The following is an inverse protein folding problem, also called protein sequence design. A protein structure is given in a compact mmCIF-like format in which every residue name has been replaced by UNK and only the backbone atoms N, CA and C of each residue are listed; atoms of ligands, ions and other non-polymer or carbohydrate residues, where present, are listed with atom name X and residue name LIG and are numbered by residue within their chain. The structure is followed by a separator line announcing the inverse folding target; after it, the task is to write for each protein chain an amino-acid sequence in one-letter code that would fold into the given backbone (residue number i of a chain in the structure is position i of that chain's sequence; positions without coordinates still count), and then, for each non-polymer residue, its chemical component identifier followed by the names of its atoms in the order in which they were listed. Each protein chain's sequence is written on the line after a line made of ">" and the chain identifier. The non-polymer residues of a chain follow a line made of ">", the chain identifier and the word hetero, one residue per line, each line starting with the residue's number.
data_IF_413750739882
#
_entry.id   IF_413750739882
#
_cell.length_a   1.000
_cell.length_b   1.000
_cell.length_c   1.000
_cell.angle_alpha   90.00
_cell.angle_beta   90.00
_cell.angle_gamma   90.00
#
_symmetry.space_group_name_H-M   'P 1'
#
loop_
_entity.id
_entity.type
_entity.pdbx_description
1 polymer ?
#
# COMPACT_ATOMS: atom_id res chain seq x y z
N UNK A 1 4.61 -0.25 17.38
CA UNK A 1 4.24 0.87 16.87
C UNK A 1 4.79 2.29 16.74
N UNK A 2 5.35 3.29 16.04
CA UNK A 2 6.01 4.42 16.26
C UNK A 2 5.57 5.49 15.57
N UNK A 3 5.57 6.66 16.04
CA UNK A 3 4.82 7.84 16.10
C UNK A 3 5.49 8.88 16.14
N UNK A 4 5.70 10.03 15.04
CA UNK A 4 5.86 11.24 14.98
C UNK A 4 4.87 12.30 15.45
N UNK A 5 5.38 13.56 16.17
CA UNK A 5 4.82 14.42 16.53
C UNK A 5 5.65 15.39 16.76
N UNK A 6 4.45 17.20 16.37
CA UNK A 6 5.26 18.70 16.82
C UNK A 6 4.54 18.81 18.04
N UNK A 7 5.27 19.65 19.09
CA UNK A 7 4.58 21.03 19.72
C UNK A 7 4.94 21.92 20.04
N UNK A 8 4.12 22.84 20.40
CA UNK A 8 4.78 24.22 20.34
C UNK A 8 4.63 24.95 21.89
N UNK A 9 4.42 24.28 22.92
CA UNK A 9 4.37 23.94 24.37
C UNK A 9 4.61 22.78 25.13
N UNK A 10 5.43 22.03 24.67
CA UNK A 10 5.27 20.45 24.84
C UNK A 10 4.82 19.85 25.86
N UNK A 11 3.38 20.16 25.81
CA UNK A 11 2.29 19.50 26.39
C UNK A 11 1.61 18.92 25.40
N UNK A 12 0.85 19.67 24.32
CA UNK A 12 -0.31 19.40 23.16
C UNK A 12 0.61 18.37 22.56
N UNK A 13 0.55 17.25 21.72
CA UNK A 13 1.16 17.42 20.72
C UNK A 13 0.16 16.91 19.25
N UNK A 14 0.88 17.69 18.45
CA UNK A 14 0.13 16.92 16.86
C UNK A 14 0.95 15.82 16.66
N UNK A 15 -0.06 14.83 15.96
CA UNK A 15 0.52 13.87 15.41
C UNK A 15 0.00 13.88 14.09
N UNK A 16 2.24 13.40 13.51
CA UNK A 16 1.96 13.99 11.99
C UNK A 16 1.96 12.38 10.94
N UNK A 17 2.41 11.50 11.80
CA UNK A 17 2.38 10.00 11.21
C UNK A 17 2.68 9.06 12.21
N UNK A 18 2.22 7.82 11.74
CA UNK A 18 1.90 6.86 12.82
C UNK A 18 2.50 5.53 11.81
N UNK A 19 3.13 4.97 12.26
CA UNK A 19 4.04 3.73 11.31
C UNK A 19 3.89 2.52 12.31
N UNK A 20 3.50 1.70 11.57
CA UNK A 20 3.89 -0.04 12.39
C UNK A 20 4.34 -1.18 11.21
N UNK A 21 4.87 -1.91 11.89
CA UNK A 21 5.70 -3.14 11.59
C UNK A 21 4.83 -4.29 11.61
N UNK A 22 5.31 -5.15 10.23
CA UNK A 22 5.52 -6.97 10.54
C UNK A 22 6.28 -6.97 12.02
N UNK A 23 5.84 -7.97 12.94
CA UNK A 23 6.47 -8.37 14.05
C UNK A 23 7.46 -9.57 13.72
N UNK A 24 7.00 -10.47 12.31
CA UNK A 24 8.12 -11.19 12.18
C UNK A 24 9.72 -11.02 10.87
N UNK A 25 8.85 -9.83 10.26
CA UNK A 25 10.56 -9.51 9.30
C UNK A 25 10.96 -7.85 9.28
N UNK A 26 10.08 -7.09 10.28
CA UNK A 26 10.89 -5.95 10.91
C UNK A 26 10.16 -4.70 9.85
N UNK A 27 9.60 -5.22 8.74
CA UNK A 27 9.03 -4.47 7.62
C UNK A 27 7.70 -3.45 7.52
N UNK A 28 8.21 -2.16 7.47
CA UNK A 28 7.14 -0.69 7.31
C UNK A 28 5.71 -1.89 6.86
N UNK A 29 4.66 -2.12 7.79
CA UNK A 29 3.17 -2.36 7.23
C UNK A 29 2.47 -1.33 6.97
N UNK A 30 2.50 -0.21 7.87
CA UNK A 30 1.65 0.74 7.55
C UNK A 30 2.39 1.84 8.19
N UNK A 31 2.00 2.90 6.67
CA UNK A 31 1.96 4.44 7.87
C UNK A 31 0.58 5.16 7.50
N UNK A 32 0.42 5.60 8.66
CA UNK A 32 -0.79 6.63 8.88
C UNK A 32 -0.28 8.26 8.78
N UNK A 33 -1.23 8.50 7.98
CA UNK A 33 -0.55 10.19 8.41
C UNK A 33 -1.80 11.19 8.03
N UNK A 34 -1.47 12.51 8.56
CA UNK A 34 -2.18 13.93 8.75
C UNK A 34 -3.86 13.38 9.76
N UNK A 35 -3.30 12.99 11.12
CA UNK A 35 -4.18 12.60 11.48
C UNK A 35 -5.47 11.38 11.28
N UNK A 36 -4.61 10.61 10.06
CA UNK A 36 -5.61 9.33 9.84
C UNK A 36 -5.89 9.76 8.82
N UNK A 37 -5.87 11.22 7.98
CA UNK A 37 -6.73 11.00 6.80
C UNK A 37 -6.47 10.43 5.87
N UNK A 38 -5.28 9.72 5.78
CA UNK A 38 -4.57 8.83 4.77
C UNK A 38 -3.94 7.36 5.64
N UNK A 39 -4.07 6.28 4.73
CA UNK A 39 -3.51 5.21 5.40
C UNK A 39 -2.89 4.29 4.03
N UNK A 40 -1.13 3.82 4.10
CA UNK A 40 -0.46 3.48 3.23
C UNK A 40 -0.19 2.34 3.73
N UNK A 41 -0.93 1.23 3.35
CA UNK A 41 -0.83 -0.22 3.24
C UNK A 41 0.61 -1.15 2.33
N UNK A 42 1.83 -1.45 2.86
CA UNK A 42 2.55 -2.50 2.41
C UNK A 42 2.22 -3.93 2.50
N UNK A 43 2.51 -4.31 1.27
CA UNK A 43 2.51 -5.47 1.33
C UNK A 43 3.94 -6.28 0.75
N UNK A 44 4.73 -7.09 1.51
CA UNK A 44 5.96 -8.48 1.05
C UNK A 44 5.46 -9.94 0.63
N UNK A 45 6.09 -9.94 -0.43
CA UNK A 45 6.27 -11.56 -1.27
C UNK A 45 7.01 -12.13 0.05
N UNK A 46 7.37 -13.31 0.04
CA UNK A 46 8.18 -14.13 0.72
C UNK A 46 9.57 -14.15 0.10
N UNK A 47 10.11 -13.84 -0.33
CA UNK A 47 11.41 -12.98 -0.39
C UNK A 47 12.01 -11.69 0.38
N UNK A 48 10.62 -11.17 0.73
CA UNK A 48 10.79 -9.72 1.60
C UNK A 48 10.84 -8.71 0.50
N UNK A 49 10.62 -9.20 -1.01
CA UNK A 49 10.72 -7.39 -1.59
C UNK A 49 8.97 -7.13 -1.63
N UNK A 50 9.31 -5.77 -1.90
CA UNK A 50 7.81 -4.75 -1.75
C UNK A 50 7.09 -5.49 -2.85
N UNK A 51 5.58 -6.02 -2.45
CA UNK A 51 5.14 -6.57 -3.54
C UNK A 51 3.19 -5.55 -4.01
N UNK A 52 2.96 -4.91 -2.64
CA UNK A 52 2.18 -3.88 -2.96
C UNK A 52 2.00 -2.45 -2.38
N UNK A 53 1.70 -1.35 -2.54
CA UNK A 53 1.28 -0.11 -1.71
C UNK A 53 0.05 0.02 -2.28
N UNK A 54 -0.78 -0.32 -1.13
CA UNK A 54 -2.55 -0.40 -1.45
C UNK A 54 -3.14 -1.53 -2.24
N UNK A 55 -4.13 -1.30 -2.64
CA UNK A 55 -4.69 -2.09 -3.86
C UNK A 55 -4.72 -1.35 -4.99
N UNK A 56 -4.41 -1.59 -6.07
CA UNK A 56 -4.48 -0.68 -7.17
C UNK A 56 -5.85 -1.02 -7.55
N UNK A 57 -7.00 -1.85 -7.38
CA UNK A 57 -8.56 -2.02 -7.59
C UNK A 57 -9.20 -0.75 -6.84
N UNK A 58 -8.47 -0.41 -5.92
CA UNK A 58 -9.32 1.10 -4.64
C UNK A 58 -10.30 0.43 -4.79
N UNK A 59 -10.70 -0.71 -4.14
CA UNK A 59 -12.19 -1.35 -4.00
C UNK A 59 -12.13 -1.20 -2.27
N UNK A 60 -13.57 -0.88 -1.99
CA UNK A 60 -14.02 -0.62 -0.52
C UNK A 60 -14.43 -2.24 -0.12
N UNK A 61 -13.42 -3.17 -0.32
CA UNK A 61 -13.41 -4.12 0.83
C UNK A 61 -12.52 -4.55 1.75
N UNK A 62 -13.26 -4.54 3.12
CA UNK A 62 -12.10 -4.54 4.14
C UNK A 62 -11.16 -5.48 4.52
N UNK A 63 -11.26 -6.83 3.80
CA UNK A 63 -10.22 -7.40 3.31
C UNK A 63 -8.60 -7.05 2.49
N UNK A 64 -9.20 -6.13 1.37
CA UNK A 64 -8.06 -5.28 0.18
C UNK A 64 -7.59 -4.14 1.13
N UNK A 65 -8.88 -3.48 1.12
CA UNK A 65 -8.93 -1.87 1.93
C UNK A 65 -9.13 -1.65 2.99
N UNK A 66 -8.70 -1.74 4.36
CA UNK A 66 -9.47 -2.04 5.60
C UNK A 66 -10.49 -0.73 6.27
N UNK A 67 -9.77 0.01 5.48
CA UNK A 67 -10.29 1.50 6.00
C UNK A 67 -11.24 2.53 4.20
N UNK A 68 -10.93 1.67 3.25
CA UNK A 68 -11.84 2.02 2.01
C UNK A 68 -11.39 3.95 1.65
N UNK A 69 -10.31 4.16 2.11
CA UNK A 69 -9.57 5.61 2.04
C UNK A 69 -8.26 5.83 0.72
N UNK A 70 -8.18 4.69 0.18
CA UNK A 70 -6.87 4.61 -0.88
C UNK A 70 -7.26 5.08 -1.57
N UNK A 71 -6.69 6.21 -2.10
CA UNK A 71 -6.58 7.27 -2.82
C UNK A 71 -5.55 6.75 -4.44
N UNK A 72 -4.28 5.92 -4.41
CA UNK A 72 -3.71 5.23 -4.84
C UNK A 72 -3.31 3.98 -4.84
N UNK A 73 -3.53 2.83 -5.36
CA UNK A 73 -2.67 1.59 -5.44
C UNK A 73 -1.55 1.17 -6.28
N UNK A 74 -0.84 -0.04 -5.61
CA UNK A 74 0.24 -0.27 -7.03
C UNK A 74 0.81 -1.66 -6.71
N UNK A 75 0.87 -2.28 -7.54
CA UNK A 75 1.48 -3.69 -7.44
C UNK A 75 2.88 -3.86 -8.16
N UNK A 76 3.75 -4.81 -7.44
CA UNK A 76 4.95 -4.66 -8.60
C UNK A 76 5.14 -6.31 -8.63
N UNK A 77 5.05 -6.87 -9.25
CA UNK A 77 5.52 -8.50 -10.26
C UNK A 77 6.89 -8.76 -10.50
N UNK A 78 7.81 -9.30 -10.30
CA UNK A 78 9.24 -10.07 -10.60
C UNK A 78 8.61 -11.61 -11.01
N UNK A 79 8.05 -12.05 -10.56
CA UNK A 79 7.50 -13.51 -11.60
C UNK A 79 6.27 -14.02 -11.45
N UNK A 80 5.74 -14.76 -12.10
CA UNK A 80 4.52 -15.62 -12.04
C UNK A 80 3.89 -16.13 -10.57
N UNK A 81 2.97 -15.90 -10.07
CA UNK A 81 2.96 -16.60 -8.57
C UNK A 81 3.82 -16.11 -8.09
N UNK A 82 4.32 -14.85 -7.81
CA UNK A 82 5.37 -14.31 -7.00
C UNK A 82 4.59 -13.91 -5.32
N UNK A 83 3.24 -13.98 -5.38
CA UNK A 83 2.24 -13.80 -4.29
C UNK A 83 0.97 -14.23 -4.74
N UNK A 84 1.19 -14.75 -3.77
CA UNK A 84 -0.80 -15.31 -3.16
C UNK A 84 -0.84 -15.27 -1.74
N UNK A 85 -2.11 -14.90 -1.51
CA UNK A 85 -2.58 -14.47 -0.25
C UNK A 85 -4.37 -15.15 -0.30
N UNK A 86 -5.14 -14.47 -0.64
CA UNK A 86 -6.51 -15.49 -0.62
C UNK A 86 -7.21 -14.42 -1.98
N UNK A 87 -8.63 -15.32 -2.67
CA UNK A 87 -8.93 -14.72 -3.93
C UNK A 87 -9.76 -13.52 -3.87
N UNK A 88 -9.28 -12.83 -2.52
CA UNK A 88 -9.85 -11.28 -2.79
C UNK A 88 -8.85 -10.29 -2.79
N UNK A 89 -7.56 -10.76 -2.86
CA UNK A 89 -6.21 -10.20 -2.88
C UNK A 89 -5.56 -10.98 -4.14
N UNK A 90 -6.14 -10.89 -5.23
CA UNK A 90 -5.78 -11.06 -6.84
C UNK A 90 -5.12 -9.88 -7.75
N UNK A 91 -4.21 -10.38 -8.02
CA UNK A 91 -3.26 -9.45 -9.20
C UNK A 91 -3.20 -9.72 -10.49
N UNK A 92 -2.91 -9.01 -11.56
CA UNK A 92 -3.32 -9.92 -13.07
C UNK A 92 -1.22 -10.51 -12.61
N UNK A 93 -1.67 -11.44 -12.31
CA UNK A 93 -0.20 -12.41 -11.97
C UNK A 93 -0.04 -13.45 -13.63
N UNK A 94 -0.30 -13.09 -14.38
CA UNK A 94 0.07 -14.02 -15.84
C UNK A 94 0.14 -12.81 -17.13
N UNK A 95 0.93 -11.63 -16.78
CA UNK A 95 1.23 -10.98 -17.52
C UNK A 95 2.27 -11.96 -18.73
N UNK A 96 2.26 -11.97 -19.85
CA UNK A 96 3.07 -12.55 -21.02
C UNK A 96 4.71 -11.89 -20.95
N UNK A 97 4.68 -11.07 -20.08
CA UNK A 97 6.39 -10.34 -19.74
C UNK A 97 7.32 -11.54 -19.01
N UNK A 98 8.39 -11.40 -19.30
CA UNK A 98 9.50 -12.22 -18.88
C UNK A 98 9.74 -11.99 -17.77
N UNK A 99 9.57 -13.64 -16.71
CA UNK A 99 9.90 -13.44 -15.10
C UNK A 99 11.34 -12.74 -14.68
N UNK A 100 11.60 -11.95 -14.04
CA UNK A 100 12.42 -11.82 -13.44
C UNK A 100 12.85 -12.12 -12.05
N UNK A 101 13.52 -13.55 -12.02
CA UNK A 101 13.90 -13.93 -10.84
C UNK A 101 15.43 -13.66 -10.26
N UNK A 102 16.24 -12.63 -10.75
CA UNK A 102 16.88 -11.76 -10.25
C UNK A 102 16.80 -10.84 -9.27
N UNK A 103 15.38 -10.66 -8.56
CA UNK A 103 14.53 -9.68 -7.92
C UNK A 103 14.41 -8.21 -8.59
N UNK A 104 14.38 -8.13 -9.72
CA UNK A 104 14.57 -7.37 -10.91
C UNK A 104 12.72 -7.09 -11.24
N UNK A 105 12.29 -5.89 -11.03
CA UNK A 105 10.65 -5.83 -11.60
C UNK A 105 10.16 -6.15 -12.71
N UNK A 106 9.40 -7.21 -13.12
CA UNK A 106 8.86 -7.38 -14.53
C UNK A 106 8.02 -6.31 -15.09
N UNK A 107 6.49 -6.13 -14.18
CA UNK A 107 5.65 -5.34 -14.41
C UNK A 107 5.46 -4.50 -13.16
N UNK A 108 4.41 -3.51 -13.41
CA UNK A 108 3.75 -2.55 -12.40
C UNK A 108 2.53 -2.33 -12.95
N UNK A 109 1.31 -3.17 -11.89
CA UNK A 109 0.13 -2.31 -12.23
C UNK A 109 -0.20 -1.00 -11.59
N UNK A 110 -0.70 0.22 -11.41
CA UNK A 110 -0.75 1.22 -10.85
C UNK A 110 -2.45 1.42 -10.83
N UNK A 111 -3.35 2.37 -9.95
CA UNK A 111 -4.35 2.97 -9.90
C UNK A 111 -4.44 4.33 -8.71
N UNK A 112 -4.84 5.07 -9.73
CA UNK A 112 -5.23 6.86 -8.41
C UNK A 112 -6.69 6.88 -9.00
N UNK A 113 -7.23 7.28 -7.77
CA UNK A 113 -8.98 7.67 -7.34
C UNK A 113 -8.78 9.22 -8.19
N UNK A 114 -8.92 9.19 -9.55
CA UNK A 114 -9.41 10.45 -10.42
C UNK A 114 -10.61 11.24 -9.31
N UNK A 115 -10.44 12.49 -9.13
CA UNK A 115 -11.32 13.69 -8.63
C UNK A 115 -12.04 13.93 -9.97
N UNK A 116 -13.08 13.75 -9.95
CA UNK A 116 -14.09 14.40 -10.90
C UNK A 116 -14.02 15.89 -11.03
N UNK A 117 -13.41 16.59 -12.04
CA UNK A 117 -13.10 17.82 -11.94
C UNK A 117 -14.96 18.19 -11.44
N UNK A 118 -15.03 19.59 -11.00
CA UNK A 118 -16.20 19.95 -10.51
C UNK A 118 -16.90 20.42 -12.05
N UNK A 119 -17.13 19.82 -12.80
CA UNK A 119 -18.22 20.54 -14.02
C UNK A 119 -19.09 22.03 -13.79
N UNK A 120 -18.62 22.97 -14.04
CA UNK A 120 -19.01 24.32 -14.14
C UNK A 120 -19.80 24.35 -15.42
N UNK A 121 -21.51 24.09 -15.17
CA UNK A 121 -22.11 24.31 -16.08
C UNK A 121 -22.46 25.61 -16.01
#
# INVERSE_FOLDING_TARGET
>A
MVKVATSTNDSNYTTHAEYSYYNTIGALKRTTIAGGIQEIDYVYNLAGQLKSINHPSLAKNPNINPHGRDLFGLTLDYYNQDYKRNSNFTFNDQLTVENQYSGNIKAMTWNSKQNKAEQHD
#
